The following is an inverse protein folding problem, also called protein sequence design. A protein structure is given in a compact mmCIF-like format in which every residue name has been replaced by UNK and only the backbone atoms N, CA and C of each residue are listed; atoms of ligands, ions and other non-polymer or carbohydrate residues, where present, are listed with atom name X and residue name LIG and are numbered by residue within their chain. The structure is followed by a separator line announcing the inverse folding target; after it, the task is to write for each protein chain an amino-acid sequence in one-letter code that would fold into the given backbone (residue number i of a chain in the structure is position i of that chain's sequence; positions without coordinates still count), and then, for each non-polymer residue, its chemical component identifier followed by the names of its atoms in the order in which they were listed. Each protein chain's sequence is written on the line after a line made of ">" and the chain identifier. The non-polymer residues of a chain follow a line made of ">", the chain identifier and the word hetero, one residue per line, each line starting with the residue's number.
data_IF_707219809361
#
_entry.id   IF_707219809361
#
_cell.length_a   1.000
_cell.length_b   1.000
_cell.length_c   1.000
_cell.angle_alpha   90.00
_cell.angle_beta   90.00
_cell.angle_gamma   90.00
#
_symmetry.space_group_name_H-M   'P 1'
#
loop_
_entity.id
_entity.type
_entity.pdbx_description
1 polymer ?
#
# COMPACT_ATOMS: atom_id res chain seq x y z
N UNK A 1 -30.73 -7.96 -7.38
CA UNK A 1 -28.99 -8.31 -7.89
C UNK A 1 -28.27 -7.74 -9.13
N UNK A 2 -29.26 -7.74 -9.93
CA UNK A 2 -28.41 -6.96 -10.76
C UNK A 2 -28.37 -5.28 -10.99
N UNK A 3 -29.01 -4.62 -10.47
CA UNK A 3 -29.03 -2.94 -10.08
C UNK A 3 -27.72 -2.81 -8.71
N UNK A 4 -27.74 -3.52 -8.27
CA UNK A 4 -26.79 -3.54 -7.30
C UNK A 4 -24.73 -3.93 -7.28
N UNK A 5 -24.77 -4.90 -8.54
CA UNK A 5 -23.80 -5.24 -9.21
C UNK A 5 -23.47 -4.08 -10.04
N UNK A 6 -24.19 -3.24 -10.88
CA UNK A 6 -24.16 -1.58 -10.84
C UNK A 6 -23.51 -0.78 -10.69
N UNK A 7 -24.06 -0.57 -9.47
CA UNK A 7 -23.69 0.56 -8.83
C UNK A 7 -22.03 -0.07 -8.30
N UNK A 8 -21.28 -0.79 -7.64
CA UNK A 8 -20.44 -1.31 -7.60
C UNK A 8 -19.58 -1.16 -8.74
N UNK A 9 -19.81 -1.65 -9.55
CA UNK A 9 -18.86 -2.02 -10.92
C UNK A 9 -18.56 -0.71 -11.44
N UNK A 10 -19.61 0.60 -10.94
CA UNK A 10 -19.70 2.00 -11.61
C UNK A 10 -18.74 2.65 -10.42
N UNK A 11 -18.46 2.62 -9.52
CA UNK A 11 -17.80 2.57 -8.50
C UNK A 11 -16.10 2.31 -8.53
N UNK A 12 -16.21 1.11 -8.68
CA UNK A 12 -14.99 0.38 -9.09
C UNK A 12 -14.22 0.94 -10.15
N UNK A 13 -14.93 1.45 -11.53
CA UNK A 13 -14.60 1.64 -12.91
C UNK A 13 -13.90 3.46 -12.51
N UNK A 14 -14.73 4.17 -11.71
CA UNK A 14 -14.13 5.58 -11.57
C UNK A 14 -12.86 5.66 -10.46
N UNK A 15 -12.87 4.18 -9.45
CA UNK A 15 -11.66 4.36 -8.63
C UNK A 15 -10.57 3.91 -9.40
N UNK A 16 -10.72 2.85 -10.86
CA UNK A 16 -9.48 2.75 -11.44
C UNK A 16 -8.85 3.57 -12.21
N UNK A 17 -10.17 4.40 -13.11
CA UNK A 17 -9.50 5.51 -13.40
C UNK A 17 -8.78 6.64 -13.26
N UNK A 18 -8.79 6.67 -11.67
CA UNK A 18 -8.28 7.75 -10.57
C UNK A 18 -6.63 7.05 -10.05
N UNK A 19 -6.88 5.54 -9.95
CA UNK A 19 -5.62 4.93 -10.01
C UNK A 19 -5.09 4.71 -11.09
N UNK A 20 -5.19 4.49 -12.38
CA UNK A 20 -4.62 4.49 -13.50
C UNK A 20 -3.75 5.79 -13.32
N UNK A 21 -4.18 7.38 -12.99
CA UNK A 21 -3.88 8.38 -13.37
C UNK A 21 -2.80 8.69 -12.22
N UNK A 22 -3.08 8.60 -11.30
CA UNK A 22 -1.93 8.04 -9.80
C UNK A 22 -0.57 7.70 -10.03
N UNK A 23 -0.67 6.38 -10.93
CA UNK A 23 0.42 5.37 -11.06
C UNK A 23 0.99 5.28 -12.74
N UNK A 24 0.57 6.22 -13.51
CA UNK A 24 1.06 6.50 -14.53
C UNK A 24 2.50 6.86 -14.37
N UNK A 25 2.69 7.70 -13.44
CA UNK A 25 4.50 8.17 -14.01
C UNK A 25 5.35 7.22 -12.66
N UNK A 26 5.05 6.21 -12.43
CA UNK A 26 5.82 5.00 -11.40
C UNK A 26 6.52 4.07 -11.90
N UNK A 27 8.02 3.97 -11.69
CA UNK A 27 8.62 3.15 -12.14
C UNK A 27 8.26 1.82 -11.62
N UNK A 28 7.85 1.06 -11.57
CA UNK A 28 7.65 -0.64 -10.80
C UNK A 28 9.04 -1.58 -11.34
N UNK A 29 10.11 -1.12 -12.06
CA UNK A 29 11.04 -1.85 -12.36
C UNK A 29 12.17 -1.63 -12.14
N UNK A 30 12.41 -0.33 -11.28
CA UNK A 30 13.59 -0.08 -10.89
C UNK A 30 14.30 -0.88 -10.02
N UNK A 31 16.15 -0.92 -9.76
CA UNK A 31 16.54 -1.90 -8.68
C UNK A 31 16.40 -1.43 -7.81
N UNK A 32 16.26 -2.17 -6.15
CA UNK A 32 16.22 -1.25 -5.02
C UNK A 32 17.55 -1.38 -4.81
N UNK A 33 17.83 0.11 -5.12
CA UNK A 33 19.01 0.42 -4.42
C UNK A 33 19.00 1.77 -3.02
N UNK A 34 20.45 1.59 -2.62
CA UNK A 34 20.11 2.27 -0.83
C UNK A 34 19.86 3.74 -1.61
N UNK A 35 19.05 4.73 -1.02
CA UNK A 35 19.26 6.29 -1.08
C UNK A 35 20.13 6.96 -1.24
N UNK A 36 19.97 7.65 -2.72
CA UNK A 36 21.34 8.39 -3.43
C UNK A 36 20.46 9.86 -3.50
N UNK A 37 19.26 10.37 -3.10
CA UNK A 37 18.72 11.46 -3.25
C UNK A 37 18.85 12.33 -4.24
N UNK A 38 18.80 11.16 -5.49
CA UNK A 38 18.60 11.94 -7.04
C UNK A 38 17.40 12.50 -7.12
N UNK A 39 17.09 13.57 -8.09
CA UNK A 39 15.55 14.19 -8.11
C UNK A 39 14.48 12.66 -8.77
N UNK A 40 15.51 11.77 -9.58
CA UNK A 40 14.11 11.08 -10.28
C UNK A 40 13.63 10.01 -8.79
N UNK A 41 14.86 9.92 -8.18
CA UNK A 41 14.76 9.06 -6.87
C UNK A 41 13.40 9.78 -5.56
N UNK A 42 13.60 10.93 -5.32
CA UNK A 42 12.51 11.99 -4.80
C UNK A 42 11.41 11.87 -5.50
N UNK A 43 11.40 11.66 -6.98
CA UNK A 43 10.18 11.67 -7.38
C UNK A 43 9.40 10.94 -7.39
N UNK A 44 10.18 9.60 -7.55
CA UNK A 44 9.69 8.30 -7.33
C UNK A 44 9.01 8.02 -5.76
N UNK A 45 9.88 8.48 -4.80
CA UNK A 45 9.42 7.74 -3.65
C UNK A 45 7.82 8.98 -3.38
N UNK A 46 8.24 10.12 -3.44
CA UNK A 46 6.70 11.17 -4.00
C UNK A 46 5.27 10.47 -4.47
N UNK A 47 5.73 10.04 -5.23
CA UNK A 47 4.82 9.20 -6.53
C UNK A 47 4.09 7.66 -5.68
N UNK A 48 5.15 7.55 -4.57
CA UNK A 48 4.98 6.10 -4.14
C UNK A 48 4.01 6.52 -3.19
N UNK A 49 4.49 7.28 -2.74
CA UNK A 49 3.62 8.07 -0.73
C UNK A 49 1.89 8.80 -1.04
N UNK A 50 1.88 9.04 -2.70
CA UNK A 50 0.56 9.78 -2.70
C UNK A 50 -0.60 8.13 -3.26
N UNK A 51 0.19 6.87 -4.07
CA UNK A 51 -0.19 5.61 -3.92
C UNK A 51 -0.83 5.19 -2.71
N UNK A 52 0.24 4.81 -1.75
CA UNK A 52 -0.29 4.74 -0.63
C UNK A 52 -1.41 5.17 0.34
N UNK A 53 -1.00 6.75 0.24
CA UNK A 53 -1.86 7.31 0.94
C UNK A 53 -3.77 7.35 0.11
N UNK A 54 -3.56 7.25 -1.40
CA UNK A 54 -5.11 7.17 -1.81
C UNK A 54 -5.32 5.65 -1.54
N UNK A 55 -5.09 4.61 -1.30
CA UNK A 55 -5.20 3.63 -1.17
C UNK A 55 -5.79 3.84 0.42
N UNK A 56 -5.54 4.49 1.41
CA UNK A 56 -5.62 4.74 3.12
C UNK A 56 -6.87 5.70 2.68
N UNK A 57 -6.86 6.30 2.04
CA UNK A 57 -8.46 7.32 1.82
C UNK A 57 -9.77 6.46 1.61
N UNK A 58 -9.38 5.05 1.35
CA UNK A 58 -10.37 4.66 1.41
C UNK A 58 -11.29 4.56 0.09
N UNK A 59 -10.74 5.10 -1.37
CA UNK A 59 -11.06 5.32 -2.23
C UNK A 59 -12.79 4.53 -2.84
N UNK A 60 -12.78 3.54 -2.66
CA UNK A 60 -14.05 2.74 -2.66
C UNK A 60 -15.11 2.62 -1.95
N UNK A 61 -14.72 4.02 -1.00
CA UNK A 61 -15.68 3.80 0.79
C UNK A 61 -16.32 2.42 0.67
N UNK A 62 -15.91 1.67 1.13
CA UNK A 62 -16.42 0.32 1.23
C UNK A 62 -15.98 0.06 3.12
N UNK A 63 -17.00 -0.15 4.14
CA UNK A 63 -16.79 -0.96 5.34
C UNK A 63 -16.27 -1.94 5.35
N UNK A 64 -15.55 -2.67 4.76
CA UNK A 64 -14.99 -3.75 4.96
C UNK A 64 -13.11 -3.11 5.21
N UNK A 65 -12.54 -3.08 6.50
CA UNK A 65 -12.03 -2.93 7.27
C UNK A 65 -10.70 -3.83 6.23
N UNK A 66 -10.98 -5.29 5.93
CA UNK A 66 -10.09 -6.47 5.89
C UNK A 66 -9.95 -6.11 4.18
N UNK A 67 -10.71 -5.13 3.43
CA UNK A 67 -10.48 -5.00 1.95
C UNK A 67 -9.65 -3.51 2.20
N UNK A 68 -9.82 -3.01 2.82
CA UNK A 68 -9.16 -1.78 2.92
C UNK A 68 -7.69 -2.23 3.32
N UNK A 69 -7.64 -2.87 4.45
CA UNK A 69 -6.26 -3.36 5.10
C UNK A 69 -5.04 -3.92 3.32
N UNK A 70 -6.19 -4.94 2.96
CA UNK A 70 -5.35 -5.31 2.12
C UNK A 70 -4.99 -5.00 0.87
N UNK A 71 -5.42 -3.99 0.45
CA UNK A 71 -5.37 -2.94 -0.26
C UNK A 71 -4.30 -1.62 -0.41
N UNK A 72 -4.41 -1.59 1.05
CA UNK A 72 -3.05 -0.23 1.47
C UNK A 72 -1.63 -1.29 1.38
N UNK A 73 -1.73 -2.58 2.23
CA UNK A 73 -0.55 -3.16 2.13
C UNK A 73 -0.07 -3.90 0.56
N UNK A 74 -1.07 -4.65 -0.04
CA UNK A 74 -0.66 -4.23 -1.28
C UNK A 74 0.21 -3.34 -2.34
N UNK A 75 -0.22 -2.06 -1.86
CA UNK A 75 0.47 -0.70 -2.81
C UNK A 75 1.95 -0.63 -1.60
N UNK A 76 1.68 -0.83 -0.32
CA UNK A 76 3.06 -0.94 0.46
C UNK A 76 3.90 -1.81 -0.34
N UNK A 77 3.36 -3.14 -0.34
CA UNK A 77 4.55 -4.41 -0.97
C UNK A 77 5.02 -3.55 -2.25
N UNK A 78 4.03 -3.41 -3.14
CA UNK A 78 4.62 -3.14 -4.47
C UNK A 78 5.93 -1.82 -4.71
N UNK A 79 5.26 -0.76 -3.50
CA UNK A 79 6.21 0.12 -2.99
C UNK A 79 8.02 -0.39 -2.66
N UNK A 80 7.63 -1.35 -2.04
CA UNK A 80 9.15 -2.09 -1.03
C UNK A 80 9.94 -2.72 -2.04
N UNK A 81 9.35 -3.25 -2.98
CA UNK A 81 9.98 -4.17 -4.59
C UNK A 81 11.16 -3.34 -5.30
N UNK A 82 10.57 -1.35 -5.10
CA UNK A 82 11.72 -0.46 -5.31
C UNK A 82 12.93 -0.10 -4.59
N UNK A 83 11.71 0.36 -3.16
CA UNK A 83 12.29 1.10 -2.40
C UNK A 83 12.20 0.12 -1.33
N UNK A 84 12.88 -1.15 -0.94
CA UNK A 84 13.21 -2.29 0.08
C UNK A 84 14.07 -1.16 0.92
N UNK A 85 15.54 -0.33 0.54
CA UNK A 85 15.94 0.17 1.35
C UNK A 85 16.24 1.39 2.04
N UNK A 86 14.43 1.56 1.83
CA UNK A 86 14.35 3.17 2.50
C UNK A 86 13.73 2.57 3.91
N UNK A 87 14.10 2.81 5.06
CA UNK A 87 13.43 2.25 6.45
C UNK A 87 12.49 2.76 6.57
N UNK A 88 11.88 4.14 6.34
CA UNK A 88 10.89 5.32 6.10
C UNK A 88 9.61 4.07 5.78
N UNK A 89 9.67 3.63 4.74
CA UNK A 89 8.84 2.56 3.78
C UNK A 89 8.20 1.68 4.89
N UNK A 90 9.28 0.74 5.44
CA UNK A 90 9.27 -0.48 6.60
C UNK A 90 8.59 0.19 7.70
N UNK A 91 8.72 1.50 8.39
CA UNK A 91 8.27 1.97 9.31
C UNK A 91 6.91 2.19 9.32
N UNK A 92 6.36 2.87 8.42
CA UNK A 92 5.17 3.12 7.96
C UNK A 92 4.43 2.06 7.53
N UNK A 93 4.77 0.97 7.07
CA UNK A 93 4.39 -0.53 6.78
C UNK A 93 3.59 -1.11 8.18
N UNK A 94 4.80 -0.88 9.37
CA UNK A 94 4.74 -1.63 10.48
C UNK A 94 3.39 -0.85 11.14
N UNK A 95 3.67 0.54 11.19
CA UNK A 95 3.04 2.07 11.93
C UNK A 95 0.90 0.88 11.75
N UNK A 96 0.92 1.18 10.07
CA UNK A 96 -0.09 0.88 9.82
C UNK A 96 -0.67 -0.68 10.21
N UNK A 97 0.06 -1.47 10.21
CA UNK A 97 0.11 -3.20 10.26
C UNK A 97 -0.80 -3.39 12.00
N UNK A 98 0.37 -2.47 12.75
CA UNK A 98 -0.27 -2.14 14.24
C UNK A 98 -1.34 -1.66 14.32
N UNK A 99 -1.56 -0.50 13.68
CA UNK A 99 -3.16 0.16 13.92
C UNK A 99 -4.65 -0.29 13.42
N UNK A 100 -4.05 -1.06 12.01
CA UNK A 100 -4.99 -2.06 11.25
C UNK A 100 -5.23 -3.41 12.22
N UNK A 101 -4.10 -3.99 13.11
CA UNK A 101 -4.70 -5.52 13.93
C UNK A 101 -5.73 -4.64 14.44
N UNK A 102 -5.13 -3.74 15.70
CA UNK A 102 -6.42 -2.70 16.75
C UNK A 102 -8.00 -2.89 16.31
N UNK A 103 -7.71 -1.99 15.05
CA UNK A 103 -9.19 -1.32 14.68
C UNK A 103 -9.74 -3.11 14.35
N UNK A 104 -8.92 -4.02 13.52
CA UNK A 104 -9.85 -5.48 12.68
C UNK A 104 -10.22 -6.64 14.64
N UNK A 105 -8.94 -6.40 15.55
CA UNK A 105 -9.24 -7.20 16.55
C UNK A 105 -10.96 -7.09 17.61
N UNK A 106 -10.43 -4.96 17.07
CA UNK A 106 -12.36 -4.88 17.58
C UNK A 106 -13.47 -5.04 16.87
N UNK A 107 -13.20 -5.43 15.59
CA UNK A 107 -14.25 -6.03 14.75
C UNK A 107 -14.26 -7.74 14.75
N UNK A 108 -13.58 -8.36 15.51
CA UNK A 108 -13.61 -9.64 15.34
C UNK A 108 -13.12 -10.94 14.45
N UNK A 109 -12.07 -9.44 13.47
CA UNK A 109 -11.27 -10.31 12.04
C UNK A 109 -9.61 -10.43 12.54
N UNK A 110 -9.55 -11.83 12.43
CA UNK A 110 -7.92 -12.03 12.38
C UNK A 110 -7.50 -11.67 11.10
N UNK A 111 -6.51 -11.73 10.84
CA UNK A 111 -5.10 -11.37 10.22
C UNK A 111 -4.28 -12.46 10.01
N UNK A 112 -4.58 -13.28 9.50
CA UNK A 112 -3.76 -14.83 9.46
C UNK A 112 -2.60 -14.96 8.53
N UNK A 113 -2.72 -13.65 7.54
CA UNK A 113 -1.36 -13.56 6.57
C UNK A 113 -0.27 -12.09 6.06
N UNK A 114 -0.47 -11.77 7.41
CA UNK A 114 1.04 -10.61 6.89
C UNK A 114 1.96 -10.21 8.24
N UNK A 115 2.67 -11.22 8.39
CA UNK A 115 3.93 -11.49 9.24
C UNK A 115 4.78 -10.75 8.27
N UNK A 116 5.22 -9.40 8.18
CA UNK A 116 6.68 -9.06 7.44
C UNK A 116 7.39 -9.76 7.77
N UNK A 117 8.40 -10.66 6.45
CA UNK A 117 9.23 -11.30 6.72
C UNK A 117 10.61 -10.39 6.19
N UNK A 118 10.91 -9.73 7.49
CA UNK A 118 11.97 -8.64 7.44
C UNK A 118 13.21 -9.50 7.02
N UNK A 119 13.84 -8.45 5.78
CA UNK A 119 14.80 -9.14 5.15
C UNK A 119 16.36 -8.74 5.89
N UNK A 120 16.29 -7.89 7.02
CA UNK A 120 17.94 -7.95 7.62
C UNK A 120 17.90 -9.26 9.10
N UNK A 121 18.44 -10.03 8.50
CA UNK A 121 19.14 -10.58 9.77
C UNK A 121 20.48 -9.64 9.99
N UNK A 122 20.30 -9.50 11.25
CA UNK A 122 21.30 -8.71 11.43
C UNK A 122 22.92 -9.81 11.45
N UNK A 123 23.42 -9.41 10.67
CA UNK A 123 24.64 -10.35 10.73
C UNK A 123 25.48 -9.54 11.51
N UNK A 124 25.91 -9.98 12.59
CA UNK A 124 26.29 -9.78 13.87
C UNK A 124 27.94 -9.41 13.68
N UNK A 125 28.58 -8.17 13.67
CA UNK A 125 30.05 -8.10 13.47
C UNK A 125 30.68 -8.47 15.12
#
# INVERSE_FOLDING_TARGET
>A
MSLERSKDYMNARRVAKELENLTRGLNRNLPAVPPNLSKEEVKQVELWKKFIAFEKSNPLRTEDTALITRRVMFATEQCLLVLTHHPAVWHQAAQFLDHSSKALADKGVLISTVKPKMPYKQHNA
#
